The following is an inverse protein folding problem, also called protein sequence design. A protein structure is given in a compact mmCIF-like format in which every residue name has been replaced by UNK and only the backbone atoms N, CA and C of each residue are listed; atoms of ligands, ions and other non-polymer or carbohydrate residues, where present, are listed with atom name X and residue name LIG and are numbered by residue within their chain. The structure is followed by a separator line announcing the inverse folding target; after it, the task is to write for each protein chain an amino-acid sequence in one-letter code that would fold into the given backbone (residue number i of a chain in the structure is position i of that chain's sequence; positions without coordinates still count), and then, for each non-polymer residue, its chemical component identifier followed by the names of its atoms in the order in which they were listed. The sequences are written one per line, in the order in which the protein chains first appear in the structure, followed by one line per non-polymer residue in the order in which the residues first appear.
data_IF_015260569936
#
_entry.id   IF_015260569936
#
_cell.length_a   1.000
_cell.length_b   1.000
_cell.length_c   1.000
_cell.angle_alpha   90.00
_cell.angle_beta   90.00
_cell.angle_gamma   90.00
#
_symmetry.space_group_name_H-M   'P 1'
#
loop_
_entity.id
_entity.type
_entity.pdbx_description
1 polymer ?
#
# COMPACT_ATOMS: atom_id res chain seq x y z
N UNK A 1 7.33 -6.03 18.49
CA UNK A 1 8.09 -5.65 16.92
C UNK A 1 9.18 -4.74 17.58
N UNK A 2 10.40 -5.08 17.29
CA UNK A 2 11.44 -4.28 17.86
C UNK A 2 12.16 -3.43 16.74
N UNK A 3 11.69 -2.36 17.02
CA UNK A 3 12.26 -1.07 16.03
C UNK A 3 13.34 -1.33 15.50
N UNK A 4 14.05 -1.29 14.05
CA UNK A 4 15.33 -1.51 13.82
C UNK A 4 16.36 -0.34 13.51
N UNK A 5 15.49 1.27 13.78
CA UNK A 5 16.24 2.24 13.32
C UNK A 5 16.06 3.41 14.52
N UNK A 6 16.94 2.50 15.60
CA UNK A 6 16.60 3.33 17.27
C UNK A 6 15.09 4.64 17.23
N UNK A 7 14.66 5.85 17.06
CA UNK A 7 13.79 6.67 17.76
C UNK A 7 13.08 6.71 16.06
N UNK A 8 13.27 6.57 15.30
CA UNK A 8 12.39 6.72 13.71
C UNK A 8 12.23 5.45 13.31
N UNK A 9 11.21 5.21 12.38
CA UNK A 9 10.31 4.15 12.18
C UNK A 9 10.20 5.22 10.95
N UNK A 10 11.01 4.36 9.81
CA UNK A 10 10.90 4.97 8.44
C UNK A 10 9.79 3.45 7.52
N UNK A 11 8.72 4.53 6.87
CA UNK A 11 7.83 3.72 6.17
C UNK A 11 7.57 3.96 4.81
N UNK A 12 7.10 2.88 4.07
CA UNK A 12 6.10 3.75 2.64
C UNK A 12 4.87 3.30 2.89
N UNK A 13 3.96 4.13 2.77
CA UNK A 13 2.34 4.51 2.60
C UNK A 13 2.09 4.02 1.36
N UNK A 14 0.94 3.31 0.98
CA UNK A 14 0.54 2.97 -0.29
C UNK A 14 -1.44 2.99 0.03
N UNK A 15 -2.06 3.96 -0.93
CA UNK A 15 -3.32 4.14 -1.06
C UNK A 15 -3.76 3.65 -2.35
N UNK A 16 -4.75 3.37 -2.72
CA UNK A 16 -5.28 3.21 -3.87
C UNK A 16 -6.77 3.84 -3.91
N UNK A 17 -7.34 5.30 -4.24
CA UNK A 17 -8.67 5.55 -3.94
C UNK A 17 -9.52 4.87 -5.08
N UNK A 18 -10.91 5.06 -4.60
CA UNK A 18 -11.95 4.96 -5.68
C UNK A 18 -12.18 5.92 -6.84
N UNK A 19 -11.39 6.82 -7.14
CA UNK A 19 -11.05 7.13 -7.76
C UNK A 19 -10.99 6.76 -9.08
N UNK A 20 -9.68 6.01 -9.00
CA UNK A 20 -8.96 5.01 -10.07
C UNK A 20 -7.90 5.98 -10.98
N UNK A 21 -7.31 7.05 -9.94
CA UNK A 21 -6.35 7.70 -10.71
C UNK A 21 -4.80 7.24 -10.85
N UNK A 22 -4.59 6.55 -9.76
CA UNK A 22 -3.74 5.78 -9.87
C UNK A 22 -3.45 4.91 -8.15
N UNK A 23 -2.21 4.34 -8.15
CA UNK A 23 -1.46 4.03 -6.53
C UNK A 23 -0.65 5.35 -5.78
N UNK A 24 -1.06 5.64 -4.98
CA UNK A 24 -0.17 6.81 -3.78
C UNK A 24 0.69 6.19 -3.80
N UNK A 25 1.90 6.38 -3.28
CA UNK A 25 3.57 5.95 -2.28
C UNK A 25 3.71 7.12 -1.81
N UNK A 26 4.05 6.97 -0.78
CA UNK A 26 4.60 7.81 0.32
C UNK A 26 5.92 7.54 1.37
N UNK A 27 6.98 7.90 0.93
CA UNK A 27 8.05 8.09 2.05
C UNK A 27 7.80 8.85 3.23
N UNK A 28 7.95 8.21 4.13
CA UNK A 28 7.50 8.68 5.26
C UNK A 28 8.59 8.50 6.72
N UNK A 29 8.90 9.45 7.58
CA UNK A 29 9.62 9.18 8.77
C UNK A 29 8.98 9.51 9.83
N UNK A 30 8.40 8.59 11.19
CA UNK A 30 7.56 8.68 12.10
C UNK A 30 8.70 8.59 12.98
N UNK A 31 8.35 9.38 13.89
CA UNK A 31 9.39 9.61 15.67
C UNK A 31 8.04 9.89 16.63
N UNK A 32 8.78 9.12 17.61
CA UNK A 32 8.35 9.40 19.13
C UNK A 32 8.76 10.17 19.92
N UNK A 33 9.00 12.04 20.19
CA UNK A 33 9.32 12.86 20.99
C UNK A 33 8.62 12.45 22.43
N UNK A 34 9.15 12.28 23.37
CA UNK A 34 8.56 12.42 24.71
C UNK A 34 7.33 12.36 24.86
N UNK A 35 6.40 11.27 24.27
CA UNK A 35 4.98 10.71 23.76
C UNK A 35 4.08 11.48 23.08
N UNK A 36 5.48 11.95 22.27
CA UNK A 36 4.74 12.86 21.02
C UNK A 36 5.05 12.08 19.90
N UNK A 37 3.93 11.79 18.69
CA UNK A 37 4.36 11.55 17.46
C UNK A 37 4.06 12.92 16.59
N UNK A 38 5.56 12.66 15.84
CA UNK A 38 5.63 13.70 14.62
C UNK A 38 5.94 12.59 13.39
N UNK A 39 6.06 13.41 12.30
CA UNK A 39 6.36 13.00 11.30
C UNK A 39 6.72 13.80 10.68
N UNK A 40 7.47 13.20 8.88
CA UNK A 40 8.28 14.07 7.80
C UNK A 40 7.54 13.12 7.04
N UNK A 41 7.10 13.57 5.70
CA UNK A 41 7.00 13.20 4.47
C UNK A 41 8.04 13.94 3.95
N UNK A 42 9.20 12.56 3.26
CA UNK A 42 9.96 12.94 2.43
C UNK A 42 9.99 12.56 0.78
N UNK A 43 9.35 11.75 0.67
CA UNK A 43 8.84 11.78 -0.55
C UNK A 43 7.24 11.22 -0.74
N UNK A 44 6.65 11.82 -2.06
CA UNK A 44 5.19 11.29 -2.42
C UNK A 44 5.89 10.61 -4.14
N UNK A 45 4.94 10.01 -4.97
CA UNK A 45 4.57 9.24 -5.71
C UNK A 45 3.09 8.76 -6.35
N UNK A 46 2.39 9.19 -7.32
CA UNK A 46 1.21 9.03 -7.98
C UNK A 46 2.05 8.06 -9.50
N UNK A 47 1.58 6.92 -9.11
CA UNK A 47 1.55 5.59 -10.36
C UNK A 47 0.07 5.67 -10.97
N UNK A 48 0.11 6.43 -12.09
CA UNK A 48 -1.15 6.53 -13.07
C UNK A 48 -1.61 5.06 -13.42
N UNK A 49 -2.87 4.82 -13.50
CA UNK A 49 -3.14 3.40 -13.45
C UNK A 49 -3.22 2.98 -15.28
N UNK A 50 -3.10 1.68 -15.48
CA UNK A 50 -3.31 1.42 -16.98
C UNK A 50 -4.81 1.38 -16.96
N UNK A 51 -5.31 1.03 -18.61
CA UNK A 51 -6.91 1.24 -18.66
C UNK A 51 -7.03 -0.25 -18.21
N UNK A 52 -6.06 -1.11 -18.53
CA UNK A 52 -6.71 -2.20 -17.92
C UNK A 52 -6.91 -2.32 -16.25
N UNK A 53 -6.35 -2.11 -15.56
CA UNK A 53 -6.20 -2.04 -14.33
C UNK A 53 -7.57 -0.95 -13.56
N UNK A 54 -7.78 -0.11 -13.98
CA UNK A 54 -9.27 1.00 -14.05
C UNK A 54 -10.13 0.17 -14.10
N UNK A 55 -10.04 -0.82 -15.94
CA UNK A 55 -11.40 -1.57 -15.59
C UNK A 55 -11.22 -2.54 -14.64
N UNK A 56 -10.55 -3.40 -14.07
CA UNK A 56 -10.20 -4.69 -13.25
C UNK A 56 -11.15 -4.29 -12.14
N UNK A 57 -10.29 -3.31 -11.35
CA UNK A 57 -10.57 -2.57 -10.13
C UNK A 57 -11.93 -2.02 -9.89
N UNK A 58 -12.51 -1.32 -11.38
CA UNK A 58 -13.71 -0.44 -10.66
C UNK A 58 -14.75 -1.71 -10.99
N UNK A 59 -14.63 -2.84 -11.66
CA UNK A 59 -15.46 -4.42 -11.94
C UNK A 59 -15.07 -5.40 -10.46
N UNK A 60 -14.89 -4.55 -9.74
CA UNK A 60 -13.43 -5.64 -8.88
C UNK A 60 -15.18 -6.09 -7.90
N UNK A 61 -15.85 -5.19 -7.45
CA UNK A 61 -17.01 -5.60 -6.62
C UNK A 61 -18.21 -6.78 -7.42
N UNK A 62 -18.00 -6.96 -8.82
CA UNK A 62 -18.75 -7.72 -9.22
C UNK A 62 -17.90 -9.16 -10.32
N UNK A 63 -16.92 -9.09 -9.28
CA UNK A 63 -15.98 -10.52 -9.43
C UNK A 63 -16.88 -11.48 -8.89
N UNK A 64 -16.49 -12.95 -9.36
CA UNK A 64 -16.79 -14.45 -8.44
C UNK A 64 -15.47 -13.93 -7.51
N UNK A 65 -15.85 -15.13 -6.53
CA UNK A 65 -14.63 -15.01 -5.22
C UNK A 65 -13.82 -15.93 -5.73
N UNK A 66 -13.37 -16.70 -6.58
CA UNK A 66 -11.98 -16.75 -7.28
C UNK A 66 -11.22 -15.98 -8.02
N UNK A 67 -12.05 -15.01 -8.75
CA UNK A 67 -11.36 -13.89 -10.11
C UNK A 67 -11.04 -12.93 -8.80
N UNK A 68 -12.17 -12.69 -7.83
CA UNK A 68 -11.39 -11.21 -6.64
C UNK A 68 -10.33 -11.92 -5.72
N UNK A 69 -10.35 -13.50 -5.42
CA UNK A 69 -9.22 -13.68 -4.94
C UNK A 69 -7.33 -13.22 -5.61
N UNK A 70 -7.99 -14.05 -6.95
CA UNK A 70 -7.08 -13.64 -8.04
C UNK A 70 -6.60 -12.15 -8.38
N UNK A 71 -7.40 -10.97 -7.87
CA UNK A 71 -6.88 -9.72 -8.11
C UNK A 71 -6.37 -9.48 -6.89
N UNK A 72 -6.53 -9.83 -5.43
CA UNK A 72 -6.57 -9.41 -4.36
C UNK A 72 -4.74 -9.86 -4.49
N UNK A 73 -4.40 -10.96 -4.90
CA UNK A 73 -3.23 -10.89 -5.46
C UNK A 73 -2.59 -10.25 -6.43
N UNK A 74 -2.84 -10.29 -7.56
CA UNK A 74 -1.96 -9.63 -8.35
C UNK A 74 -1.91 -7.95 -8.42
N UNK A 75 -3.35 -7.48 -8.01
CA UNK A 75 -2.57 -6.06 -7.72
C UNK A 75 -1.88 -5.92 -5.97
N UNK A 76 -1.51 -6.85 -5.69
CA UNK A 76 -0.53 -7.46 -4.54
C UNK A 76 1.46 -7.06 -4.91
N UNK A 77 0.96 -7.88 -5.85
CA UNK A 77 2.33 -8.00 -6.63
C UNK A 77 2.54 -6.70 -7.55
N UNK A 78 2.08 -5.96 -8.14
CA UNK A 78 1.95 -4.82 -9.04
C UNK A 78 2.05 -3.63 -7.49
N UNK A 79 1.68 -3.62 -6.30
CA UNK A 79 2.30 -2.59 -5.33
C UNK A 79 3.56 -2.64 -5.05
N UNK A 80 3.84 -4.29 -5.08
CA UNK A 80 5.26 -4.49 -4.73
C UNK A 80 6.30 -4.48 -5.41
N UNK A 81 6.30 -4.02 -6.74
CA UNK A 81 6.79 -3.92 -7.71
C UNK A 81 6.83 -2.30 -8.08
N UNK A 82 5.98 -1.34 -7.35
CA UNK A 82 5.71 -0.19 -7.44
C UNK A 82 6.45 0.32 -6.37
N UNK A 83 6.42 -0.19 -5.15
CA UNK A 83 7.19 -0.08 -4.06
C UNK A 83 8.79 -0.20 -4.53
N UNK A 84 9.05 -1.19 -4.69
CA UNK A 84 10.90 -1.52 -5.25
C UNK A 84 11.29 -0.41 -6.32
N UNK A 85 10.53 -0.08 -7.04
CA UNK A 85 10.95 1.04 -8.24
C UNK A 85 10.97 2.40 -7.49
N UNK A 86 9.75 2.71 -6.47
CA UNK A 86 10.04 4.19 -5.79
C UNK A 86 11.46 4.24 -4.64
N UNK A 87 11.24 3.09 -3.91
CA UNK A 87 12.99 2.49 -3.44
C UNK A 87 13.62 2.98 -4.22
N UNK A 88 14.19 1.99 -5.19
CA UNK A 88 15.28 2.46 -6.26
C UNK A 88 15.88 3.70 -6.78
N UNK A 89 14.42 4.41 -7.06
CA UNK A 89 14.05 5.62 -7.46
C UNK A 89 14.55 6.93 -6.03
N UNK A 90 14.38 6.65 -4.96
CA UNK A 90 14.44 7.36 -4.14
C UNK A 90 16.23 7.34 -3.48
N UNK A 91 16.39 5.78 -3.21
CA UNK A 91 17.16 5.61 -1.93
C UNK A 91 16.94 5.37 -0.74
N UNK A 92 15.13 5.30 -0.57
CA UNK A 92 14.37 5.59 0.68
C UNK A 92 14.58 3.84 0.86
N UNK A 93 14.73 3.46 2.06
CA UNK A 93 14.82 2.18 3.05
C UNK A 93 13.95 2.24 4.09
N UNK A 94 12.98 1.59 4.14
CA UNK A 94 11.19 1.45 4.80
C UNK A 94 12.11 0.26 5.65
N UNK A 95 11.45 0.33 7.07
CA UNK A 95 11.17 -0.68 8.38
C UNK A 95 10.17 -0.93 8.05
N UNK A 96 8.86 -0.43 7.44
CA UNK A 96 7.35 -0.76 7.39
C UNK A 96 6.60 -0.40 5.94
N UNK A 97 5.83 -1.17 5.58
CA UNK A 97 4.89 -1.13 4.56
C UNK A 97 3.64 -1.01 5.18
N UNK A 98 3.21 0.20 4.78
CA UNK A 98 1.74 0.20 5.82
C UNK A 98 0.71 0.80 4.17
N UNK A 99 -0.66 -0.74 3.96
CA UNK A 99 -1.13 -0.55 2.67
C UNK A 99 -2.40 -0.47 3.16
N UNK A 100 -2.93 0.48 2.65
CA UNK A 100 -4.37 0.72 2.31
C UNK A 100 -5.08 -0.79 1.87
N UNK A 101 -4.34 -0.56 0.66
CA UNK A 101 -4.94 -1.46 -0.74
C UNK A 101 -6.15 -0.41 -1.49
N UNK A 102 -6.96 -0.90 -1.97
CA UNK A 102 -8.04 -0.45 -3.17
C UNK A 102 -9.30 -1.42 -2.25
N UNK A 103 -10.63 -0.11 -1.91
CA UNK A 103 -12.03 -0.54 -1.45
C UNK A 103 -12.63 -1.48 -2.51
N UNK A 104 -12.81 -2.44 -2.03
CA UNK A 104 -13.97 -3.41 -3.06
C UNK A 104 -15.36 -3.21 -2.21
N UNK A 105 -15.68 -3.59 -1.03
CA UNK A 105 -16.83 -3.92 -0.67
C UNK A 105 -16.50 -2.88 0.97
N UNK A 106 -17.41 -1.96 1.07
CA UNK A 106 -17.52 -1.07 2.00
C UNK A 106 -19.09 -1.24 2.40
N UNK A 107 -19.34 -1.97 3.45
CA UNK A 107 -20.40 -2.14 4.08
C UNK A 107 -20.52 -2.04 5.70
N UNK A 108 -20.48 -0.74 6.23
CA UNK A 108 -20.55 -0.70 7.76
C UNK A 108 -21.38 -0.85 8.34
N UNK A 109 -22.90 -1.07 7.83
CA UNK A 109 -24.21 -1.58 8.38
C UNK A 109 -24.12 -2.77 8.60
N UNK A 110 -23.54 -3.69 7.75
CA UNK A 110 -23.07 -5.20 7.46
C UNK A 110 -22.05 -5.35 8.96
N UNK A 111 -21.08 -4.84 8.84
CA UNK A 111 -20.31 -4.92 9.67
C UNK A 111 -18.76 -5.15 9.04
N UNK A 112 -18.68 -5.08 8.14
CA UNK A 112 -17.71 -5.77 6.82
C UNK A 112 -17.00 -5.10 5.86
N UNK A 113 -16.01 -5.13 5.37
CA UNK A 113 -15.15 -3.45 4.79
C UNK A 113 -14.26 -4.85 4.09
N UNK A 114 -13.73 -4.62 2.40
CA UNK A 114 -13.11 -5.50 1.80
C UNK A 114 -12.55 -4.69 1.02
N UNK A 115 -10.76 -4.46 1.49
CA UNK A 115 -9.54 -3.96 0.10
C UNK A 115 -8.71 -5.18 -0.57
N UNK A 116 -8.69 -5.34 -1.85
CA UNK A 116 -7.74 -5.96 -2.40
C UNK A 116 -6.35 -5.50 -2.24
N UNK A 117 -5.54 -6.15 -2.59
CA UNK A 117 -3.98 -6.13 -1.86
C UNK A 117 -3.36 -6.87 -0.93
N UNK A 118 -3.42 -8.05 -1.23
CA UNK A 118 -2.96 -9.29 0.25
C UNK A 118 -1.26 -8.34 0.33
N UNK A 119 -1.73 -8.33 1.92
CA UNK A 119 -0.20 -8.03 2.86
C UNK A 119 0.49 -8.60 2.46
N UNK A 120 0.18 -10.18 2.96
CA UNK A 120 1.45 -11.35 2.70
C UNK A 120 2.50 -11.02 1.11
N UNK A 121 2.25 -10.91 0.22
CA UNK A 121 3.01 -10.60 -0.50
C UNK A 121 3.28 -9.59 -0.93
N UNK A 122 2.51 -8.03 -0.24
CA UNK A 122 3.65 -6.59 -0.42
C UNK A 122 4.89 -6.87 0.60
N UNK A 123 5.13 -7.93 1.59
CA UNK A 123 5.93 -7.78 2.52
C UNK A 123 7.65 -7.61 2.10
N UNK A 124 7.70 -6.65 2.29
CA UNK A 124 9.70 -6.55 1.95
C UNK A 124 10.67 -7.32 2.88
N UNK A 125 11.12 -8.23 1.72
CA UNK A 125 12.10 -9.20 2.41
C UNK A 125 13.56 -8.72 2.38
N UNK A 126 13.98 -7.94 3.88
CA UNK A 126 15.24 -7.60 3.78
C UNK A 126 16.20 -8.77 3.26
N UNK A 127 17.45 -8.32 2.81
CA UNK A 127 18.30 -9.76 3.25
C UNK A 127 19.34 -9.19 4.02
N UNK A 128 19.23 -10.28 5.13
CA UNK A 128 20.16 -10.37 6.47
C UNK A 128 21.35 -10.29 5.96
#
# INVERSE_FOLDING_TARGET
MKLLSGDEIPVIGLMSGTSLDGLDLAACRFRNVKGKWEFELLQGKTVKYSNQWRQLLQNAANLSGEELIELHNNFAYFMAQEIRIFIDETGFTPELVASHGHTVFHQPEKRFTFQVGNGAIIVLRRKR
#
